data_IF_029066835208
#
_entry.id   IF_029066835208
#
_cell.length_a   1.000
_cell.length_b   1.000
_cell.length_c   1.000
_cell.angle_alpha   90.00
_cell.angle_beta   90.00
_cell.angle_gamma   90.00
#
_symmetry.space_group_name_H-M   'P 1'
#
loop_
_entity.id
_entity.type
_entity.pdbx_description
1 polymer ?
#
# COMPACT_ATOMS: atom_id res chain seq x y z
N UNK A 1 17.89 -33.66 -17.91
CA UNK A 1 16.82 -34.24 -17.19
C UNK A 1 17.53 -34.68 -15.54
N UNK A 2 17.17 -34.55 -14.41
CA UNK A 2 16.07 -34.21 -14.25
C UNK A 2 15.63 -32.04 -12.92
N UNK A 3 14.74 -31.45 -13.19
CA UNK A 3 13.95 -30.45 -12.31
C UNK A 3 13.68 -30.57 -10.73
N UNK A 4 13.86 -29.29 -10.15
CA UNK A 4 13.18 -29.56 -8.77
C UNK A 4 13.90 -28.91 -7.87
N UNK A 5 14.77 -28.59 -6.86
CA UNK A 5 13.05 -27.16 -6.59
C UNK A 5 13.57 -26.12 -5.46
N UNK A 6 13.09 -25.11 -5.67
CA UNK A 6 13.60 -23.98 -4.97
C UNK A 6 12.38 -23.62 -3.63
N UNK A 7 12.47 -24.01 -2.72
CA UNK A 7 11.79 -23.60 -1.29
C UNK A 7 12.49 -24.46 -0.17
N UNK A 8 12.28 -23.69 0.68
CA UNK A 8 12.71 -24.20 2.03
C UNK A 8 14.11 -23.78 2.47
N UNK A 9 14.87 -22.40 2.74
CA UNK A 9 15.58 -22.50 4.33
C UNK A 9 15.03 -21.66 5.34
N UNK A 10 14.15 -21.87 5.79
CA UNK A 10 13.51 -21.30 6.71
C UNK A 10 14.03 -21.74 8.11
N UNK A 11 14.76 -20.96 9.14
CA UNK A 11 14.64 -20.85 10.67
C UNK A 11 15.51 -22.34 11.12
N UNK A 12 16.46 -21.93 11.58
CA UNK A 12 17.29 -23.01 12.24
C UNK A 12 18.21 -22.12 13.69
N UNK A 13 17.23 -22.17 14.72
CA UNK A 13 18.25 -22.17 16.16
C UNK A 13 19.58 -21.42 16.45
N UNK A 14 19.22 -20.31 17.35
CA UNK A 14 19.83 -19.44 18.03
C UNK A 14 20.12 -20.32 19.21
N UNK A 15 20.65 -21.19 19.11
CA UNK A 15 21.34 -21.84 20.52
C UNK A 15 21.74 -21.20 21.93
N UNK A 16 21.37 -21.95 22.80
CA UNK A 16 21.64 -21.24 24.18
C UNK A 16 23.72 -21.26 24.27
N UNK A 17 24.32 -20.57 24.78
CA UNK A 17 25.02 -20.76 25.67
C UNK A 17 25.83 -19.56 25.62
N UNK A 18 25.51 -19.05 27.03
CA UNK A 18 25.78 -17.48 27.52
C UNK A 18 27.14 -18.34 28.50
N UNK A 19 28.34 -18.64 28.40
CA UNK A 19 29.76 -18.17 28.89
C UNK A 19 30.93 -18.45 28.08
N UNK A 20 31.89 -18.04 28.89
CA UNK A 20 32.97 -17.62 27.82
C UNK A 20 32.76 -16.08 26.77
N UNK A 21 33.19 -15.30 26.95
CA UNK A 21 34.30 -14.29 26.60
C UNK A 21 34.09 -13.07 27.15
N UNK A 22 34.40 -12.76 28.46
CA UNK A 22 34.99 -11.42 29.11
C UNK A 22 36.62 -11.72 28.85
N UNK A 23 36.81 -11.79 27.81
CA UNK A 23 38.53 -11.51 27.58
C UNK A 23 39.15 -10.94 26.73
N UNK A 24 38.38 -9.76 25.70
CA UNK A 24 39.02 -8.93 24.76
C UNK A 24 38.80 -7.63 24.94
N UNK A 25 39.09 -7.10 26.27
CA UNK A 25 38.91 -5.91 26.77
C UNK A 25 40.14 -5.28 26.52
N UNK A 26 41.14 -5.02 25.53
CA UNK A 26 42.12 -4.36 25.50
C UNK A 26 43.02 -4.87 24.01
N UNK A 27 42.84 -4.26 23.13
CA UNK A 27 43.81 -3.81 22.09
C UNK A 27 42.86 -2.85 21.27
N UNK A 28 43.20 -1.29 20.95
CA UNK A 28 42.75 -0.52 19.85
C UNK A 28 43.62 -1.09 18.67
N UNK A 29 42.91 -0.74 17.68
CA UNK A 29 43.63 -0.84 16.02
C UNK A 29 42.64 -1.84 15.61
N UNK A 30 41.41 -1.47 14.83
CA UNK A 30 40.95 -1.22 13.65
C UNK A 30 39.87 -0.33 12.98
N UNK A 31 40.37 0.66 12.62
CA UNK A 31 39.99 1.39 12.44
C UNK A 31 40.17 1.86 10.82
N UNK A 32 39.40 0.45 9.55
CA UNK A 32 40.10 0.72 8.27
C UNK A 32 39.10 0.68 7.83
N UNK A 33 38.34 1.29 6.93
CA UNK A 33 37.37 1.76 5.88
C UNK A 33 36.75 0.69 4.76
N UNK A 34 35.68 0.29 5.95
CA UNK A 34 34.62 -0.07 5.18
C UNK A 34 34.06 0.54 3.36
N UNK A 35 34.91 0.70 2.72
CA UNK A 35 34.20 1.43 1.49
C UNK A 35 33.66 0.14 0.70
N UNK A 36 32.22 0.43 0.44
CA UNK A 36 31.76 -0.36 -0.28
C UNK A 36 32.22 -0.45 -1.55
N UNK A 37 32.46 -1.84 -1.90
CA UNK A 37 32.60 -2.74 -3.83
C UNK A 37 31.40 -2.92 -4.06
N UNK A 38 31.01 -2.31 -5.14
CA UNK A 38 30.13 -2.62 -6.09
C UNK A 38 30.47 -3.70 -7.14
N UNK A 39 29.75 -5.21 -7.35
CA UNK A 39 30.30 -5.66 -7.86
C UNK A 39 30.74 -6.28 -9.25
N UNK A 40 31.39 -6.02 -10.02
CA UNK A 40 31.72 -6.30 -11.70
C UNK A 40 31.38 -7.17 -12.15
N UNK A 41 30.57 -7.36 -13.19
CA UNK A 41 30.25 -8.63 -14.03
C UNK A 41 29.66 -7.94 -15.90
N UNK A 42 30.83 -8.80 -16.28
CA UNK A 42 30.27 -8.70 -17.86
C UNK A 42 31.13 -7.84 -18.49
N UNK A 43 32.37 -8.44 -19.19
CA UNK A 43 33.23 -7.88 -20.36
C UNK A 43 32.45 -7.88 -21.49
N UNK A 44 32.39 -7.47 -22.57
CA UNK A 44 32.52 -8.08 -24.00
C UNK A 44 33.80 -6.95 -24.42
N UNK A 45 34.06 -8.21 -25.30
CA UNK A 45 35.52 -8.09 -25.80
C UNK A 45 35.57 -7.85 -27.20
N UNK A 46 36.31 -7.20 -28.03
CA UNK A 46 36.70 -7.16 -29.71
C UNK A 46 36.24 -4.95 -29.83
N UNK A 47 37.23 -4.31 -30.23
CA UNK A 47 37.46 -2.97 -30.21
C UNK A 47 36.69 -2.48 -30.75
N UNK A 48 35.64 -1.06 -30.51
CA UNK A 48 36.07 -0.29 -31.44
C UNK A 48 36.27 1.03 -30.97
N UNK A 49 37.53 1.74 -31.69
CA UNK A 49 38.18 3.06 -31.65
C UNK A 49 37.73 3.86 -30.77
N UNK A 50 37.87 4.11 -30.01
CA UNK A 50 37.22 5.75 -29.08
C UNK A 50 37.33 6.86 -30.19
N UNK A 51 35.79 7.40 -30.34
CA UNK A 51 35.77 8.64 -30.45
C UNK A 51 35.32 9.07 -28.90
N UNK A 52 35.45 9.56 -28.20
CA UNK A 52 34.89 10.69 -27.23
C UNK A 52 33.74 11.25 -28.49
N UNK A 53 32.22 11.13 -27.81
CA UNK A 53 31.85 11.86 -28.68
C UNK A 53 31.74 13.21 -28.15
N UNK A 54 31.68 14.31 -29.74
CA UNK A 54 32.39 15.46 -29.85
C UNK A 54 30.76 16.39 -29.06
N UNK A 55 30.70 17.51 -27.99
CA UNK A 55 30.11 18.11 -27.16
C UNK A 55 29.58 18.85 -28.42
N UNK A 56 28.01 18.90 -28.35
CA UNK A 56 26.78 19.38 -28.67
C UNK A 56 27.02 21.02 -29.07
N UNK A 57 28.49 21.68 -28.72
CA UNK A 57 28.34 22.96 -28.86
C UNK A 57 28.70 23.49 -30.47
N UNK A 58 29.56 22.47 -31.07
CA UNK A 58 30.37 22.90 -32.38
C UNK A 58 29.91 21.96 -33.86
N UNK A 59 28.39 22.11 -33.47
CA UNK A 59 27.98 21.56 -35.18
C UNK A 59 27.03 22.67 -35.67
N UNK A 60 27.76 23.14 -36.78
CA UNK A 60 27.73 24.44 -37.78
C UNK A 60 26.45 23.73 -38.88
N UNK A 61 27.02 22.79 -39.36
CA UNK A 61 26.25 22.43 -40.15
C UNK A 61 24.79 21.32 -40.05
N UNK A 62 23.74 21.44 -40.47
CA UNK A 62 22.89 20.22 -40.42
C UNK A 62 23.01 19.26 -40.57
N UNK A 63 23.92 18.79 -41.48
CA UNK A 63 23.59 17.48 -42.04
C UNK A 63 24.93 16.56 -40.88
N UNK A 64 25.64 16.75 -40.38
CA UNK A 64 26.80 16.79 -39.00
C UNK A 64 25.78 16.24 -38.24
N UNK A 65 24.62 16.96 -37.48
CA UNK A 65 24.08 17.01 -36.29
C UNK A 65 22.75 15.94 -36.81
N UNK A 66 22.68 16.29 -37.58
CA UNK A 66 21.22 14.98 -38.40
C UNK A 66 22.24 13.15 -38.01
N UNK A 67 23.32 13.31 -38.73
CA UNK A 67 24.05 11.72 -38.87
C UNK A 67 24.85 11.19 -36.83
N UNK A 68 24.74 12.37 -36.09
CA UNK A 68 25.24 12.46 -34.71
C UNK A 68 23.84 11.99 -33.82
N UNK A 69 22.64 12.54 -34.45
CA UNK A 69 21.57 12.10 -33.47
C UNK A 69 20.77 11.26 -34.00
N UNK A 70 20.85 10.29 -35.38
CA UNK A 70 19.85 9.23 -36.05
C UNK A 70 20.45 8.09 -35.26
N UNK A 71 21.58 7.69 -34.72
CA UNK A 71 21.76 6.37 -33.62
C UNK A 71 21.47 6.60 -32.51
N UNK A 72 21.62 7.74 -31.86
CA UNK A 72 21.00 8.00 -30.31
C UNK A 72 19.71 7.68 -30.23
N UNK A 73 18.56 7.62 -31.56
CA UNK A 73 17.58 7.51 -31.21
C UNK A 73 16.86 6.19 -30.97
N UNK A 74 16.31 5.85 -29.88
CA UNK A 74 15.74 4.93 -29.21
C UNK A 74 14.56 4.18 -30.71
N UNK A 75 14.70 4.07 -31.52
CA UNK A 75 13.91 3.71 -32.73
C UNK A 75 14.56 1.73 -33.39
N UNK A 76 13.58 1.49 -34.40
CA UNK A 76 13.79 0.01 -34.87
C UNK A 76 15.20 0.42 -35.50
N UNK A 77 16.15 -0.37 -35.94
CA UNK A 77 17.18 -0.88 -36.80
C UNK A 77 16.97 -0.29 -38.13
N UNK A 78 15.74 -1.13 -38.36
CA UNK A 78 15.02 -0.33 -40.12
C UNK A 78 14.66 0.75 -40.28
N UNK A 79 14.20 1.51 -39.08
CA UNK A 79 13.84 3.02 -39.17
C UNK A 79 14.99 3.56 -39.12
N UNK A 80 16.11 3.63 -38.34
CA UNK A 80 17.71 4.48 -38.26
C UNK A 80 18.16 4.16 -39.45
N UNK A 81 18.02 3.09 -40.02
CA UNK A 81 18.56 2.70 -41.45
C UNK A 81 18.23 3.63 -42.43
N UNK A 82 16.57 3.72 -42.58
CA UNK A 82 15.85 4.49 -43.72
C UNK A 82 16.00 6.44 -43.37
N UNK A 83 16.15 6.52 -42.35
CA UNK A 83 17.06 7.90 -41.72
C UNK A 83 18.62 8.25 -42.59
N UNK A 84 19.13 7.15 -42.61
CA UNK A 84 20.64 7.71 -42.99
C UNK A 84 20.75 7.48 -44.20
N UNK A 85 19.67 6.89 -45.01
CA UNK A 85 19.85 6.49 -46.32
C UNK A 85 19.00 7.83 -47.01
N UNK A 86 18.80 8.62 -46.51
CA UNK A 86 17.38 9.35 -47.27
C UNK A 86 18.99 10.67 -47.83
N UNK A 87 19.51 11.10 -48.97
CA UNK A 87 20.18 11.88 -49.46
C UNK A 87 19.87 13.05 -48.87
N UNK A 88 18.14 13.88 -48.98
CA UNK A 88 17.70 14.84 -48.36
C UNK A 88 18.15 15.41 -47.39
N UNK A 89 18.55 16.56 -46.73
CA UNK A 89 19.47 16.82 -45.66
C UNK A 89 18.19 17.54 -44.59
N UNK A 90 17.17 18.14 -45.71
CA UNK A 90 16.08 18.80 -44.91
C UNK A 90 15.09 17.64 -44.46
N UNK A 91 14.60 16.49 -45.45
CA UNK A 91 13.82 15.83 -45.09
C UNK A 91 14.29 14.62 -43.54
N UNK A 92 15.81 14.22 -43.68
CA UNK A 92 16.19 13.95 -43.18
C UNK A 92 16.26 14.25 -41.44
N UNK A 93 16.66 15.75 -41.73
CA UNK A 93 16.17 16.41 -40.44
C UNK A 93 14.82 16.42 -39.43
N UNK A 94 13.77 16.61 -40.63
CA UNK A 94 12.77 16.63 -40.30
C UNK A 94 11.60 15.30 -39.67
N UNK A 95 12.53 13.95 -39.80
CA UNK A 95 12.25 12.64 -39.63
C UNK A 95 13.26 12.74 -38.55
N UNK A 96 14.42 13.00 -37.88
CA UNK A 96 14.44 12.75 -36.75
C UNK A 96 14.25 13.60 -35.66
N UNK A 97 13.42 14.79 -36.26
CA UNK A 97 13.04 16.38 -35.47
C UNK A 97 11.56 15.64 -34.85
N UNK A 98 11.11 14.30 -36.13
CA UNK A 98 9.59 13.82 -35.55
C UNK A 98 9.62 12.33 -34.17
N UNK A 99 10.70 12.15 -34.36
CA UNK A 99 11.09 11.12 -33.68
C UNK A 99 11.57 11.66 -32.40
N UNK A 100 12.66 12.62 -32.20
CA UNK A 100 12.74 13.29 -30.81
C UNK A 100 11.68 14.14 -30.25
N UNK A 101 10.66 14.72 -30.67
CA UNK A 101 9.15 15.22 -30.75
C UNK A 101 8.49 14.31 -29.76
N UNK A 102 8.21 12.96 -30.81
CA UNK A 102 7.63 11.88 -29.49
C UNK A 102 8.35 11.52 -28.25
N UNK A 103 9.56 11.06 -28.37
CA UNK A 103 10.50 10.89 -27.31
C UNK A 103 10.56 11.59 -26.21
N UNK A 104 10.24 13.17 -26.24
CA UNK A 104 10.20 14.08 -25.39
C UNK A 104 8.40 14.07 -24.61
N UNK A 105 7.50 13.74 -25.49
CA UNK A 105 6.50 14.33 -25.00
C UNK A 105 6.40 12.71 -23.95
N UNK A 106 6.49 11.61 -24.14
CA UNK A 106 6.33 10.42 -23.74
C UNK A 106 7.44 10.95 -22.39
N UNK A 107 8.35 11.87 -22.39
CA UNK A 107 9.60 11.98 -21.33
C UNK A 107 8.68 12.76 -20.23
N UNK A 108 7.50 13.68 -20.76
CA UNK A 108 7.16 14.44 -19.83
C UNK A 108 6.04 14.12 -19.41
N UNK A 109 5.36 12.82 -19.77
CA UNK A 109 4.51 12.32 -19.77
C UNK A 109 5.09 11.64 -17.87
N UNK A 110 6.30 10.93 -18.06
CA UNK A 110 7.08 10.51 -17.22
C UNK A 110 7.08 11.10 -15.96
N UNK A 111 7.69 11.82 -15.99
CA UNK A 111 8.07 13.04 -15.35
C UNK A 111 6.76 13.63 -14.47
N UNK A 112 5.50 13.82 -15.41
CA UNK A 112 4.16 14.20 -14.52
C UNK A 112 3.79 13.42 -13.64
N UNK A 113 4.07 11.38 -14.24
CA UNK A 113 3.43 10.71 -13.48
C UNK A 113 4.34 10.28 -11.95
N UNK A 114 5.50 10.20 -12.66
CA UNK A 114 6.94 10.70 -11.15
C UNK A 114 6.28 11.73 -10.43
N UNK A 115 5.81 12.74 -10.36
CA UNK A 115 5.51 13.61 -9.88
C UNK A 115 4.61 13.90 -8.62
N UNK A 116 3.45 13.28 -9.67
CA UNK A 116 1.92 12.98 -8.61
C UNK A 116 2.35 11.56 -7.94
N UNK A 117 2.85 10.45 -8.20
CA UNK A 117 3.02 9.34 -7.70
C UNK A 117 4.06 10.26 -5.95
N UNK A 118 4.74 10.68 -6.49
CA UNK A 118 5.56 11.22 -5.41
C UNK A 118 4.88 12.19 -3.73
N UNK A 119 3.78 12.80 -4.57
CA UNK A 119 3.01 13.84 -3.96
C UNK A 119 1.95 13.36 -3.36
N UNK A 120 1.02 12.17 -3.39
CA UNK A 120 0.69 11.18 -3.45
C UNK A 120 1.57 9.99 -2.12
N UNK A 121 2.46 9.60 -2.10
CA UNK A 121 3.16 9.23 -1.51
C UNK A 121 3.77 10.11 -0.07
N UNK A 122 3.81 11.32 -0.14
CA UNK A 122 4.14 11.90 0.60
C UNK A 122 3.36 12.93 1.55
N UNK A 123 2.01 12.69 0.61
CA UNK A 123 0.67 13.16 1.67
C UNK A 123 0.17 11.99 2.31
N UNK A 124 -0.08 10.67 2.02
CA UNK A 124 -0.12 9.58 2.33
C UNK A 124 0.43 8.88 4.00
N UNK A 125 2.04 9.56 3.80
CA UNK A 125 2.88 9.30 5.04
C UNK A 125 2.83 10.51 5.95
N UNK A 126 2.46 12.10 5.67
CA UNK A 126 1.54 13.00 6.18
C UNK A 126 0.84 12.70 7.22
N UNK A 127 -0.44 12.26 6.75
CA UNK A 127 -1.55 11.31 7.17
C UNK A 127 -1.17 10.77 8.13
N UNK A 128 -0.47 9.69 7.84
CA UNK A 128 -0.34 8.19 8.87
C UNK A 128 0.49 8.74 10.18
N UNK A 129 1.38 9.73 9.70
CA UNK A 129 1.78 10.38 10.81
C UNK A 129 0.92 11.23 11.84
N UNK A 130 -0.04 11.88 11.30
CA UNK A 130 -0.57 12.81 12.17
C UNK A 130 -2.10 11.92 12.82
N UNK A 131 -2.29 10.92 12.13
CA UNK A 131 -2.87 9.64 12.94
C UNK A 131 -2.39 9.35 13.78
N UNK A 132 -0.99 8.76 13.96
CA UNK A 132 -0.20 8.35 14.95
C UNK A 132 -0.02 9.62 16.11
N UNK A 133 -0.49 11.02 15.65
CA UNK A 133 -0.50 11.44 17.00
C UNK A 133 -1.29 11.80 17.55
N UNK A 134 -2.12 12.02 16.87
CA UNK A 134 -3.96 11.93 17.26
C UNK A 134 -4.13 10.88 18.23
N UNK A 135 -3.21 9.52 18.06
CA UNK A 135 -3.49 8.38 18.59
C UNK A 135 -2.68 8.39 20.00
N UNK A 136 -1.39 9.20 20.04
CA UNK A 136 -0.40 9.42 21.11
C UNK A 136 -0.96 10.58 22.12
N UNK A 137 -1.93 11.33 21.13
CA UNK A 137 -2.45 12.81 22.33
C UNK A 137 -3.55 11.74 22.90
N UNK A 138 -4.56 11.21 22.42
CA UNK A 138 -5.64 10.36 23.33
C UNK A 138 -5.07 9.35 24.26
N UNK A 139 -4.16 8.64 23.95
CA UNK A 139 -3.69 8.35 25.20
C UNK A 139 -3.02 8.91 26.54
N UNK A 140 -2.28 10.31 25.95
CA UNK A 140 -2.36 11.01 26.62
C UNK A 140 -3.27 11.38 27.63
N UNK A 141 -3.88 12.11 26.93
CA UNK A 141 -5.00 12.83 27.49
C UNK A 141 -6.09 11.71 28.86
N UNK A 142 -6.00 10.28 28.67
CA UNK A 142 -6.35 9.28 29.17
C UNK A 142 -7.80 8.75 28.58
N UNK A 143 -8.51 9.60 27.33
CA UNK A 143 -9.26 8.99 26.39
C UNK A 143 -8.87 7.97 26.35
N UNK A 144 -7.86 6.96 26.19
CA UNK A 144 -7.97 5.87 25.91
C UNK A 144 -9.20 5.11 26.13
N UNK A 145 -10.06 4.91 24.93
CA UNK A 145 -11.60 4.45 24.40
C UNK A 145 -11.48 2.99 25.29
N UNK A 146 -11.07 2.69 26.24
CA UNK A 146 -11.04 1.27 26.87
C UNK A 146 -12.50 1.19 26.98
N UNK A 147 -13.00 1.97 27.73
CA UNK A 147 -14.68 1.83 27.95
C UNK A 147 -15.25 2.03 26.75
N UNK A 148 -15.42 3.09 25.56
CA UNK A 148 -16.23 2.63 24.19
C UNK A 148 -15.80 1.21 23.94
N UNK A 149 -14.54 0.76 22.99
CA UNK A 149 -14.22 -0.65 22.76
C UNK A 149 -14.85 -1.69 23.73
N UNK A 150 -14.51 -1.90 24.87
CA UNK A 150 -15.30 -2.84 26.12
C UNK A 150 -16.56 -2.54 25.74
N UNK A 151 -17.97 -1.48 25.65
CA UNK A 151 -18.71 -1.32 25.82
C UNK A 151 -19.62 -1.84 24.42
N UNK A 152 -18.57 -1.57 23.20
CA UNK A 152 -19.16 -2.58 22.39
C UNK A 152 -18.58 -3.86 21.62
N UNK A 153 -17.75 -4.23 22.35
CA UNK A 153 -17.58 -5.43 22.23
C UNK A 153 -18.51 -6.32 23.36
N UNK A 154 -19.17 -6.06 24.70
CA UNK A 154 -20.19 -6.42 25.19
C UNK A 154 -21.49 -6.68 24.43
N UNK A 155 -21.85 -5.37 23.83
CA UNK A 155 -22.94 -5.46 22.69
C UNK A 155 -23.10 -6.25 22.13
N UNK A 156 -21.96 -6.63 21.24
CA UNK A 156 -21.74 -7.74 20.22
C UNK A 156 -21.43 -9.20 20.85
N UNK A 157 -21.81 -9.63 22.17
CA UNK A 157 -21.62 -10.63 22.78
C UNK A 157 -22.99 -10.64 22.81
N UNK A 158 -23.90 -9.97 23.63
CA UNK A 158 -25.44 -10.16 24.04
C UNK A 158 -25.93 -10.38 22.45
N UNK A 159 -25.96 -9.95 21.54
CA UNK A 159 -26.50 -10.00 20.33
C UNK A 159 -26.04 -11.34 19.90
N UNK A 160 -24.86 -11.78 19.76
CA UNK A 160 -24.87 -13.24 19.63
C UNK A 160 -25.63 -14.15 20.47
N UNK A 161 -25.76 -13.70 21.48
CA UNK A 161 -26.95 -14.80 22.78
C UNK A 161 -28.06 -14.88 22.00
N UNK A 162 -28.39 -13.74 21.78
CA UNK A 162 -29.95 -13.65 21.55
C UNK A 162 -30.24 -14.10 20.23
N UNK A 163 -29.57 -14.43 19.27
CA UNK A 163 -29.18 -15.05 18.24
C UNK A 163 -30.83 -14.37 17.66
N UNK A 164 -30.67 -12.75 17.09
CA UNK A 164 -31.94 -12.51 15.71
C UNK A 164 -32.02 -13.09 14.64
N UNK A 165 -33.15 -13.04 14.24
CA UNK A 165 -32.95 -13.22 12.37
C UNK A 165 -31.91 -12.91 11.91
N UNK A 166 -31.46 -13.28 10.53
CA UNK A 166 -30.08 -12.56 9.66
C UNK A 166 -30.69 -11.02 9.85
N UNK A 167 -31.52 -10.49 9.09
CA UNK A 167 -32.01 -9.24 8.55
C UNK A 167 -31.56 -8.46 10.16
N UNK A 168 -32.64 -8.30 11.27
CA UNK A 168 -32.42 -7.67 11.99
C UNK A 168 -30.56 -7.86 12.45
N UNK A 169 -29.90 -8.98 12.45
CA UNK A 169 -28.55 -9.27 12.90
C UNK A 169 -27.74 -8.10 11.94
N UNK A 170 -28.21 -8.25 10.59
CA UNK A 170 -27.19 -6.96 9.75
C UNK A 170 -27.63 -5.60 9.70
N UNK A 171 -28.77 -5.61 10.55
CA UNK A 171 -29.01 -4.29 10.34
C UNK A 171 -28.44 -3.76 12.33
N UNK A 172 -28.22 -4.75 13.01
CA UNK A 172 -27.27 -4.47 14.35
C UNK A 172 -25.93 -4.46 13.81
N UNK A 173 -25.50 -4.91 13.33
CA UNK A 173 -23.62 -4.85 12.74
C UNK A 173 -23.57 -3.57 12.06
N UNK A 174 -24.51 -3.12 11.20
CA UNK A 174 -24.66 -1.27 10.75
C UNK A 174 -24.32 -0.76 11.94
N UNK A 175 -24.87 -0.93 12.48
CA UNK A 175 -25.24 0.47 13.46
C UNK A 175 -23.70 0.23 14.64
N UNK A 176 -23.57 -1.26 14.93
CA UNK A 176 -22.24 -1.27 15.60
C UNK A 176 -20.88 -0.95 14.82
N UNK A 177 -21.10 -0.74 13.66
CA UNK A 177 -19.66 -0.63 12.53
C UNK A 177 -19.58 1.49 13.34
N UNK A 178 -20.99 1.97 12.99
CA UNK A 178 -20.78 3.10 13.09
C UNK A 178 -20.24 3.40 14.30
N UNK A 179 -20.73 3.07 15.22
CA UNK A 179 -20.60 3.26 16.76
C UNK A 179 -18.89 3.74 17.35
N UNK A 180 -17.97 2.09 16.07
CA UNK A 180 -16.83 2.71 16.13
C UNK A 180 -16.09 3.76 15.50
N UNK A 181 -17.33 4.92 14.95
CA UNK A 181 -16.38 5.83 14.68
C UNK A 181 -17.26 7.30 15.07
N UNK A 182 -17.71 6.91 16.17
CA UNK A 182 -18.83 8.01 16.52
C UNK A 182 -17.91 8.16 17.83
N UNK A 183 -17.76 9.63 18.32
CA UNK A 183 -17.24 10.14 19.66
C UNK A 183 -17.92 9.44 21.42
N UNK A 184 -17.67 9.31 21.78
CA UNK A 184 -18.69 8.89 23.12
C UNK A 184 -19.04 10.33 23.70
N UNK A 185 -18.63 11.03 23.42
CA UNK A 185 -19.81 12.29 24.12
C UNK A 185 -20.30 12.80 23.40
N UNK A 186 -20.73 12.39 22.21
CA UNK A 186 -21.52 12.60 21.49
C UNK A 186 -22.90 12.09 21.71
N UNK A 187 -24.05 13.16 21.70
CA UNK A 187 -25.55 12.81 21.65
C UNK A 187 -25.80 11.50 21.12
N UNK A 188 -25.59 11.36 19.57
CA UNK A 188 -25.84 10.09 19.01
C UNK A 188 -25.12 9.14 19.25
N UNK A 189 -23.76 8.67 20.00
CA UNK A 189 -23.56 7.58 20.75
C UNK A 189 -24.41 6.82 21.43
N UNK A 190 -25.51 7.60 22.54
CA UNK A 190 -26.12 7.23 23.75
C UNK A 190 -27.19 6.10 22.92
N UNK A 191 -27.65 7.37 21.77
CA UNK A 191 -29.23 6.33 20.78
C UNK A 191 -28.73 5.30 20.54
N UNK A 192 -27.71 5.12 19.88
CA UNK A 192 -27.25 4.23 18.61
C UNK A 192 -27.04 2.92 20.07
N UNK A 193 -26.37 2.93 21.20
CA UNK A 193 -26.20 2.01 22.44
C UNK A 193 -27.21 1.38 22.64
N UNK A 194 -28.46 2.74 23.40
CA UNK A 194 -30.04 2.20 23.69
C UNK A 194 -30.57 1.79 23.06
N UNK A 195 -30.07 1.55 21.59
CA UNK A 195 -30.94 1.19 20.29
C UNK A 195 -30.54 -0.46 19.96
N UNK A 196 -29.01 -0.47 20.23
CA UNK A 196 -28.49 -1.97 20.25
C UNK A 196 -29.39 -2.96 21.43
N UNK A 197 -28.69 -1.93 22.55
CA UNK A 197 -29.18 -2.85 23.61
C UNK A 197 -31.01 -3.43 23.84
N UNK A 198 -31.59 -2.52 23.41
CA UNK A 198 -33.14 -3.14 23.17
C UNK A 198 -32.90 -4.01 22.41
N UNK A 199 -32.52 -3.92 20.75
CA UNK A 199 -32.73 -5.03 20.13
C UNK A 199 -32.07 -6.86 20.99
N UNK A 200 -31.16 -6.37 21.78
CA UNK A 200 -30.39 -7.28 22.58
C UNK A 200 -31.26 -8.05 23.08
N UNK A 201 -31.94 -7.35 23.88
CA UNK A 201 -32.90 -7.35 25.31
C UNK A 201 -34.18 -8.26 24.81
N UNK A 202 -34.65 -7.80 23.48
CA UNK A 202 -35.72 -8.72 22.83
C UNK A 202 -35.87 -10.11 22.70
N UNK A 203 -36.81 -11.01 23.27
CA UNK A 203 -36.85 -12.44 23.42
C UNK A 203 -37.74 -13.07 22.05
N UNK A 204 -36.15 -12.82 20.59
CA UNK A 204 -36.23 -13.26 19.81
C UNK A 204 -37.02 -15.26 19.71
N UNK A 205 -36.16 -15.77 20.48
CA UNK A 205 -36.28 -17.24 20.49
C UNK A 205 -37.05 -17.71 21.59
N UNK A 206 -37.63 -16.92 22.20
CA UNK A 206 -38.99 -17.67 23.46
C UNK A 206 -40.08 -17.28 23.42
N UNK A 207 -40.95 -18.04 23.12
CA UNK A 207 -42.78 -18.02 22.91
C UNK A 207 -42.99 -18.73 24.56
N UNK A 208 -43.61 -17.88 24.66
CA UNK A 208 -45.12 -18.27 25.35
C UNK A 208 -45.29 -19.36 25.12
N UNK A 209 -45.97 -20.46 26.50
CA UNK A 209 -46.98 -21.82 25.47
C UNK A 209 -48.33 -21.01 26.16
N UNK A 210 -48.41 -21.10 24.48
CA UNK A 210 -50.09 -20.69 24.51
C UNK A 210 -51.34 -21.75 25.07
N UNK A 211 -52.09 -21.08 25.48
CA UNK A 211 -53.34 -22.39 26.34
C UNK A 211 -54.19 -21.75 25.46
N UNK A 212 -54.85 -22.57 24.53
CA UNK A 212 -56.15 -22.52 23.65
C UNK A 212 -57.34 -23.70 24.03
N UNK A 213 -57.77 -23.52 25.47
CA UNK A 213 -58.60 -24.07 25.98
C UNK A 213 -60.11 -23.57 26.15
N UNK A 214 -61.28 -23.38 24.99
CA UNK A 214 -62.41 -22.78 24.93
C UNK A 214 -63.01 -22.95 26.30
N UNK A 215 -63.26 -23.68 26.52
CA UNK A 215 -64.05 -24.28 27.72
C UNK A 215 -63.58 -23.80 29.09
N UNK A 216 -62.50 -23.26 29.28
CA UNK A 216 -61.82 -22.40 30.15
C UNK A 216 -61.66 -21.19 30.14
N UNK A 217 -62.04 -20.65 28.92
CA UNK A 217 -62.21 -19.54 28.64
C UNK A 217 -63.20 -18.65 28.70
N UNK A 218 -64.29 -19.77 28.58
CA UNK A 218 -65.50 -19.51 28.68
C UNK A 218 -66.04 -19.02 29.95
N UNK A 219 -65.60 -20.10 30.91
CA UNK A 219 -65.52 -19.54 32.23
C UNK A 219 -65.44 -18.56 32.98
N UNK A 220 -63.80 -18.23 32.33
CA UNK A 220 -63.24 -16.93 33.32
C UNK A 220 -64.12 -15.89 32.12
N UNK A 221 -64.66 -15.91 31.18
CA UNK A 221 -65.24 -14.81 30.52
C UNK A 221 -66.62 -14.46 31.14
N UNK A 222 -67.38 -15.57 31.17
CA UNK A 222 -69.07 -15.50 31.69
C UNK A 222 -68.40 -14.98 33.55
N UNK A 223 -67.56 -15.28 33.75
CA UNK A 223 -67.62 -14.53 35.26
C UNK A 223 -67.31 -13.17 35.56
#
# INVERSE_FOLDING_TARGET
MCWLSYKDCAVFLCAKSSRLLRSCARKSICRTRFRRQKPRSGKPHSGICGTRPPNSSSFDDAEQLADFLAPNLNIDVAEKQAILEELDVEKRVRAVQKHISAQLEIAEIQQRLQRDVASQFSDAQRRAYLRSQIKAIQRELGEAEAGSEEQAQQLRKRLEEANPPEAVMKQAERELKRLDFIPSASPEFSVIVSYIEIIADLPWNNLSKDNLDLDQAQQILDR
#
